data_IF_246015467433
#
_entry.id   IF_246015467433
#
_cell.length_a   1.000
_cell.length_b   1.000
_cell.length_c   1.000
_cell.angle_alpha   90.00
_cell.angle_beta   90.00
_cell.angle_gamma   90.00
#
_symmetry.space_group_name_H-M   'P 1'
#
loop_
_entity.id
_entity.type
_entity.pdbx_description
1 polymer ?
#
# COMPACT_ATOMS: atom_id res chain seq x y z
N UNK A 1 11.92 2.09 10.40
CA UNK A 1 10.60 2.32 10.96
C UNK A 1 9.29 1.51 10.29
N UNK A 2 8.14 1.10 10.85
CA UNK A 2 7.41 0.29 10.05
C UNK A 2 6.00 1.07 10.76
N UNK A 3 4.83 1.48 9.90
CA UNK A 3 3.92 2.64 9.99
C UNK A 3 2.87 1.28 8.86
N UNK A 4 1.41 0.92 9.74
CA UNK A 4 0.46 0.21 9.48
C UNK A 4 -1.10 0.85 9.73
N UNK A 5 -1.98 0.98 8.90
CA UNK A 5 -3.56 0.94 9.10
C UNK A 5 -3.93 -0.19 8.86
N UNK A 6 -4.61 -0.33 9.65
CA UNK A 6 -5.76 -1.67 9.55
C UNK A 6 -7.23 -0.95 9.28
N UNK A 7 -7.98 -1.63 8.63
CA UNK A 7 -9.80 -1.77 8.51
C UNK A 7 -10.01 -3.16 8.47
N UNK A 8 -11.67 -3.06 9.00
CA UNK A 8 -12.18 -4.29 8.71
C UNK A 8 -13.22 -4.35 7.60
N UNK A 9 -12.90 -3.53 6.63
CA UNK A 9 -13.74 -3.60 5.47
C UNK A 9 -13.56 -4.93 4.14
N UNK A 10 -14.30 -5.07 3.01
CA UNK A 10 -14.66 -5.91 1.98
C UNK A 10 -13.32 -7.03 2.41
N UNK A 11 -11.93 -6.48 2.37
CA UNK A 11 -10.80 -7.40 1.95
C UNK A 11 -10.35 -6.84 0.50
N UNK A 12 -9.54 -7.82 -0.24
CA UNK A 12 -8.74 -7.76 -1.15
C UNK A 12 -8.36 -9.38 -1.92
N UNK A 13 -9.00 -9.43 -2.90
CA UNK A 13 -8.83 -10.74 -3.23
C UNK A 13 -7.12 -10.61 -3.93
N UNK A 14 -6.20 -11.90 -3.37
CA UNK A 14 -4.68 -11.76 -3.53
C UNK A 14 -4.37 -11.31 -5.09
N UNK A 15 -5.12 -12.05 -6.39
CA UNK A 15 -4.70 -11.58 -7.30
C UNK A 15 -4.51 -9.84 -7.14
N UNK A 16 -5.37 -9.46 -6.95
CA UNK A 16 -5.33 -8.09 -7.00
C UNK A 16 -4.34 -7.21 -5.68
N UNK A 17 -3.67 -7.54 -5.27
CA UNK A 17 -2.93 -6.93 -4.38
C UNK A 17 -1.68 -5.71 -4.67
N UNK A 18 -1.23 -6.82 -5.85
CA UNK A 18 -0.16 -5.83 -6.45
C UNK A 18 -0.77 -4.89 -7.66
N UNK A 19 -2.03 -5.18 -7.54
CA UNK A 19 -2.32 -4.25 -8.94
C UNK A 19 -3.13 -3.04 -8.24
N UNK A 20 -2.97 -3.03 -6.49
CA UNK A 20 -3.93 -1.86 -5.79
C UNK A 20 -3.06 -0.36 -6.18
N UNK A 21 -1.56 -0.80 -6.40
CA UNK A 21 -0.68 0.53 -6.46
C UNK A 21 -0.33 0.55 -7.97
N UNK A 22 -1.00 0.49 -8.99
CA UNK A 22 -1.10 0.36 -10.52
C UNK A 22 -2.04 2.03 -10.42
N UNK A 23 -1.47 2.84 -11.34
CA UNK A 23 -2.23 4.34 -11.88
C UNK A 23 -3.62 3.95 -12.34
N UNK A 24 -4.49 4.27 -11.71
CA UNK A 24 -6.13 4.21 -12.32
C UNK A 24 -7.26 3.33 -11.64
N UNK A 25 -6.01 2.07 -11.29
CA UNK A 25 -6.14 0.80 -10.85
C UNK A 25 -7.48 1.25 -9.31
N UNK A 26 -8.65 0.49 -9.65
CA UNK A 26 -9.76 0.58 -9.13
C UNK A 26 -10.29 -1.08 -8.31
N UNK A 27 -10.76 -1.35 -7.44
CA UNK A 27 -11.40 -2.72 -6.80
C UNK A 27 -13.24 -2.06 -7.60
N UNK A 28 -13.58 -3.13 -8.17
CA UNK A 28 -15.23 -3.04 -8.47
C UNK A 28 -15.75 -3.00 -7.36
N UNK A 29 -15.32 -3.60 -6.26
CA UNK A 29 -16.19 -3.66 -5.05
C UNK A 29 -16.32 -2.33 -4.69
N UNK A 30 -15.54 -1.32 -4.89
CA UNK A 30 -15.27 -0.35 -4.05
C UNK A 30 -15.40 1.26 -5.13
N UNK A 31 -15.56 0.80 -6.35
CA UNK A 31 -15.57 1.84 -7.50
C UNK A 31 -16.74 2.65 -7.25
N UNK A 32 -17.88 1.97 -7.16
CA UNK A 32 -19.38 2.32 -7.06
C UNK A 32 -19.38 3.43 -5.95
N UNK A 33 -18.81 2.70 -4.61
CA UNK A 33 -19.34 3.37 -3.28
C UNK A 33 -18.47 4.28 -3.25
N UNK A 34 -16.81 4.81 -3.54
CA UNK A 34 -16.23 5.27 -3.04
C UNK A 34 -15.78 6.43 -4.45
N UNK A 35 -15.84 7.90 -4.44
CA UNK A 35 -15.53 8.75 -5.86
C UNK A 35 -13.81 8.85 -5.59
N UNK A 36 -13.57 9.01 -7.29
CA UNK A 36 -12.06 8.73 -7.00
C UNK A 36 -11.56 8.35 -7.66
N UNK A 37 -10.27 8.52 -8.59
CA UNK A 37 -9.26 8.55 -10.04
C UNK A 37 -8.68 7.12 -9.67
N UNK A 38 -8.57 6.40 -8.79
CA UNK A 38 -7.32 5.28 -7.99
C UNK A 38 -5.96 5.61 -7.95
N UNK A 39 -5.66 7.39 -7.48
CA UNK A 39 -4.42 7.62 -7.65
C UNK A 39 -3.69 7.60 -6.26
N UNK A 40 -4.09 7.41 -5.05
CA UNK A 40 -3.93 7.96 -3.73
C UNK A 40 -2.99 6.83 -3.88
N UNK A 41 -2.95 5.39 -3.85
CA UNK A 41 -2.12 4.29 -3.54
C UNK A 41 -0.84 4.69 -4.29
N UNK A 42 -1.20 4.71 -5.58
CA UNK A 42 0.31 4.99 -6.35
C UNK A 42 1.03 5.98 -5.73
N UNK A 43 0.43 7.16 -5.84
CA UNK A 43 0.90 8.14 -5.16
C UNK A 43 1.54 7.92 -3.90
N UNK A 44 1.10 7.54 -2.81
CA UNK A 44 1.63 7.14 -1.52
C UNK A 44 2.66 6.03 -2.08
N UNK A 45 2.79 5.41 -2.99
CA UNK A 45 3.96 4.79 -3.04
C UNK A 45 5.47 5.58 -3.44
N UNK A 46 4.45 6.43 -4.45
CA UNK A 46 5.90 7.44 -4.76
C UNK A 46 6.37 8.02 -4.16
N UNK A 47 5.43 8.58 -2.91
CA UNK A 47 6.57 9.45 -1.76
C UNK A 47 7.01 8.38 -0.99
N UNK A 48 6.85 7.25 -0.26
CA UNK A 48 7.49 6.09 0.06
C UNK A 48 8.65 6.02 -0.37
N UNK A 49 8.76 5.45 -1.17
CA UNK A 49 9.52 5.13 -2.30
C UNK A 49 10.91 6.36 -2.68
N UNK A 50 10.31 7.29 -2.66
CA UNK A 50 11.53 8.92 -2.24
C UNK A 50 12.08 9.03 -1.21
N UNK A 51 11.24 8.51 -0.03
CA UNK A 51 11.87 8.57 1.09
C UNK A 51 13.13 7.32 1.76
N UNK A 52 13.20 6.67 0.33
CA UNK A 52 13.87 5.03 1.00
C UNK A 52 13.34 4.04 0.99
N UNK A 53 11.85 4.19 1.44
CA UNK A 53 11.17 3.04 1.92
C UNK A 53 10.72 2.21 0.63
N UNK A 54 10.03 1.13 1.48
CA UNK A 54 9.05 0.50 0.72
C UNK A 54 7.31 0.82 1.49
N UNK A 55 6.23 0.17 0.44
CA UNK A 55 4.43 0.00 1.18
C UNK A 55 4.10 -1.11 0.20
N UNK A 56 3.40 -1.75 0.96
CA UNK A 56 2.91 -2.96 1.05
C UNK A 56 1.45 -2.71 1.72
N UNK A 57 0.27 -4.40 1.30
CA UNK A 57 -1.07 -4.42 2.03
C UNK A 57 -0.74 -6.20 1.88
N UNK A 58 -1.36 -6.53 3.22
CA UNK A 58 -1.73 -7.62 3.37
C UNK A 58 -3.49 -7.68 3.56
N UNK A 59 -3.79 -8.48 3.40
CA UNK A 59 -5.85 -8.51 2.84
C UNK A 59 -6.25 -9.96 2.72
N UNK A 60 -7.51 -10.01 3.09
CA UNK A 60 -8.35 -10.96 2.78
C UNK A 60 -9.43 -10.73 3.01
N UNK A 61 -10.41 -11.45 1.99
CA UNK A 61 -11.84 -11.22 1.85
C UNK A 61 -12.28 -11.90 2.98
N UNK A 62 -13.15 -10.72 2.97
CA UNK A 62 -14.27 -10.32 4.35
C UNK A 62 -13.39 -9.91 5.44
N UNK A 63 -12.44 -10.51 5.78
CA UNK A 63 -11.75 -9.85 7.10
C UNK A 63 -11.17 -8.21 6.99
N UNK A 64 -11.38 -7.70 6.15
CA UNK A 64 -10.88 -6.58 5.67
C UNK A 64 -8.81 -6.67 5.17
N UNK A 65 -8.52 -5.11 5.63
CA UNK A 65 -6.97 -5.04 5.22
C UNK A 65 -5.99 -4.36 5.78
N UNK A 66 -4.79 -4.75 5.84
CA UNK A 66 -3.65 -3.60 6.56
C UNK A 66 -2.73 -3.42 5.49
N UNK A 67 -2.91 -2.03 5.40
CA UNK A 67 -2.33 -1.60 4.71
C UNK A 67 -0.48 -0.62 5.50
N UNK A 68 0.85 -1.11 5.14
CA UNK A 68 1.99 -0.49 5.81
C UNK A 68 2.91 0.05 4.37
N UNK A 69 3.52 1.02 5.38
CA UNK A 69 4.83 1.17 5.11
C UNK A 69 6.02 1.28 5.70
N UNK A 70 6.95 1.38 5.23
CA UNK A 70 8.53 1.27 5.65
C UNK A 70 9.33 2.28 5.53
N UNK A 71 9.99 3.28 6.32
CA UNK A 71 10.81 4.19 6.08
C UNK A 71 12.16 4.00 7.02
N UNK A 72 13.26 3.91 6.38
CA UNK A 72 14.62 4.31 7.41
C UNK A 72 14.59 5.43 8.11
N UNK A 73 15.16 4.41 9.41
CA UNK A 73 15.12 5.57 10.39
C UNK A 73 16.77 6.25 10.84
N UNK A 74 16.93 7.18 10.88
CA UNK A 74 17.88 7.92 11.35
C UNK A 74 19.01 7.24 12.25
N UNK A 75 19.76 6.49 11.85
CA UNK A 75 20.42 5.23 12.77
C UNK A 75 20.69 4.22 11.87
N UNK A 76 20.32 3.83 10.87
CA UNK A 76 21.28 2.59 9.59
C UNK A 76 21.83 3.27 8.32
N UNK A 77 22.88 3.43 8.34
CA UNK A 77 23.59 3.83 6.91
C UNK A 77 23.59 2.03 6.74
N UNK A 78 23.22 2.27 5.50
CA UNK A 78 23.23 0.69 4.44
C UNK A 78 24.60 0.38 4.38
N UNK A 79 25.46 0.02 5.19
CA UNK A 79 26.82 -0.86 4.92
C UNK A 79 26.39 -1.42 3.36
N UNK A 80 27.10 -0.65 2.31
CA UNK A 80 27.24 -0.95 0.83
C UNK A 80 28.11 -2.49 1.22
N UNK A 81 27.60 -3.43 0.14
CA UNK A 81 27.71 -4.90 -0.16
C UNK A 81 28.53 -5.24 -1.40
N UNK A 82 30.00 -4.85 -1.24
CA UNK A 82 31.03 -4.86 -2.22
C UNK A 82 30.59 -5.86 -3.49
#
# INVERSE_FOLDING_TARGET
>A
MKISVRDSGPGIPRKELARVFERYYRLAVTASRVPGTGMGLTIARDIVRAHGGDIGVDSEPGLGSEFFFTLPTAGKKKEEES
#
